data_IF_631105099505
#
_entry.id   IF_631105099505
#
_cell.length_a   1.000
_cell.length_b   1.000
_cell.length_c   1.000
_cell.angle_alpha   90.00
_cell.angle_beta   90.00
_cell.angle_gamma   90.00
#
_symmetry.space_group_name_H-M   'P 1'
#
loop_
_entity.id
_entity.type
_entity.pdbx_description
1 polymer ?
#
# COMPACT_ATOMS: atom_id res chain seq x y z
N UNK A 1 -16.96 14.01 -0.34
CA UNK A 1 -15.96 13.06 -0.34
C UNK A 1 -16.14 12.98 -1.64
N UNK A 2 -15.40 12.49 -2.41
CA UNK A 2 -15.18 12.25 -3.99
C UNK A 2 -15.89 10.26 -3.91
N UNK A 3 -15.48 9.81 -2.65
CA UNK A 3 -15.64 8.19 -2.53
C UNK A 3 -17.23 8.26 -2.10
N UNK A 4 -17.61 9.91 -1.42
CA UNK A 4 -19.04 9.28 -0.81
C UNK A 4 -19.94 9.61 -2.27
N UNK A 5 -19.69 10.57 -3.13
CA UNK A 5 -20.23 11.08 -4.74
C UNK A 5 -20.03 9.25 -5.47
N UNK A 6 -19.32 9.15 -5.48
CA UNK A 6 -19.35 7.28 -6.07
C UNK A 6 -19.87 6.44 -5.35
N UNK A 7 -20.33 6.36 -4.42
CA UNK A 7 -20.79 5.48 -3.25
C UNK A 7 -22.38 5.71 -3.68
N UNK A 8 -22.95 6.76 -3.48
CA UNK A 8 -24.09 7.35 -4.05
C UNK A 8 -24.48 7.09 -5.69
N UNK A 9 -23.73 6.74 -6.43
CA UNK A 9 -24.05 7.15 -8.09
C UNK A 9 -24.19 5.45 -8.25
N UNK A 10 -23.40 4.76 -7.42
CA UNK A 10 -23.46 3.17 -7.20
C UNK A 10 -25.07 2.87 -6.79
N UNK A 11 -25.62 3.34 -5.69
CA UNK A 11 -26.76 3.32 -5.28
C UNK A 11 -27.32 4.18 -6.25
N UNK A 12 -27.50 4.79 -6.78
CA UNK A 12 -28.86 5.75 -7.90
C UNK A 12 -28.96 4.65 -9.18
N UNK A 13 -27.80 3.91 -9.25
CA UNK A 13 -27.82 3.12 -10.73
C UNK A 13 -28.34 1.80 -10.11
N UNK A 14 -28.99 1.61 -8.83
CA UNK A 14 -28.98 -0.49 -8.36
C UNK A 14 -28.00 -0.86 -8.43
N UNK A 15 -26.75 -0.65 -8.17
CA UNK A 15 -25.59 -1.77 -8.39
C UNK A 15 -24.93 -1.64 -7.44
N UNK A 16 -25.32 -1.09 -5.82
CA UNK A 16 -24.53 -1.10 -4.52
C UNK A 16 -24.41 -2.47 -4.35
N UNK A 17 -25.67 -3.11 -4.32
CA UNK A 17 -25.83 -5.06 -3.50
C UNK A 17 -25.97 -5.81 -4.46
N UNK A 18 -24.97 -5.25 -5.72
CA UNK A 18 -24.31 -6.32 -6.40
C UNK A 18 -22.68 -6.29 -6.92
N UNK A 19 -22.21 -4.83 -5.87
CA UNK A 19 -20.90 -4.77 -6.15
C UNK A 19 -20.21 -4.80 -5.36
N UNK A 20 -18.97 -5.35 -5.17
CA UNK A 20 -18.01 -5.48 -4.31
C UNK A 20 -17.29 -4.83 -4.49
N UNK A 21 -16.59 -3.83 -3.23
CA UNK A 21 -15.85 -2.67 -3.65
C UNK A 21 -14.40 -2.75 -2.86
N UNK A 22 -13.41 -2.28 -3.57
CA UNK A 22 -12.06 -2.55 -2.80
C UNK A 22 -11.58 -0.80 -3.14
N UNK A 23 -11.43 -0.26 -2.15
CA UNK A 23 -10.50 1.30 -1.89
C UNK A 23 -9.13 1.32 -1.42
N UNK A 24 -8.48 1.54 -1.98
CA UNK A 24 -6.74 1.80 -1.23
C UNK A 24 -6.31 2.69 -1.98
N UNK A 25 -5.06 2.81 -1.85
CA UNK A 25 -3.68 3.77 -2.36
C UNK A 25 -2.91 3.17 -2.77
N UNK A 26 -2.27 3.57 -4.70
CA UNK A 26 -1.15 3.11 -4.75
C UNK A 26 0.27 2.64 -3.65
N UNK A 27 0.49 4.11 -3.15
CA UNK A 27 1.58 4.14 -2.36
C UNK A 27 1.07 5.46 -1.43
N UNK A 28 2.12 5.41 -0.30
CA UNK A 28 1.83 6.09 0.82
C UNK A 28 2.10 8.18 0.32
N UNK A 29 1.93 9.25 0.82
CA UNK A 29 1.66 10.70 0.77
C UNK A 29 2.89 10.64 0.19
N UNK A 30 3.00 11.75 -0.47
CA UNK A 30 4.17 12.69 -1.59
C UNK A 30 4.59 13.75 -0.18
N UNK A 31 5.10 13.30 1.44
CA UNK A 31 6.00 13.93 2.67
C UNK A 31 7.49 13.20 2.28
N UNK A 32 7.92 13.77 3.04
CA UNK A 32 8.86 13.08 3.44
C UNK A 32 9.16 11.83 4.00
N UNK A 33 9.97 11.28 3.16
CA UNK A 33 10.30 9.70 3.60
C UNK A 33 8.72 8.80 3.22
N UNK A 34 7.80 9.54 2.53
CA UNK A 34 6.75 8.62 2.16
C UNK A 34 6.96 8.29 0.62
N UNK A 35 6.16 8.38 -0.58
CA UNK A 35 6.26 8.23 -1.87
C UNK A 35 7.61 7.48 -2.28
N UNK A 36 8.07 6.59 -2.70
CA UNK A 36 9.15 6.27 -3.11
C UNK A 36 10.38 5.54 -2.07
N UNK A 37 9.56 5.97 -0.80
CA UNK A 37 10.69 5.10 0.06
C UNK A 37 10.08 3.84 0.71
N UNK A 38 11.24 3.04 1.20
CA UNK A 38 10.18 2.15 1.77
C UNK A 38 9.95 2.00 3.52
N UNK A 39 9.95 2.90 3.93
CA UNK A 39 9.38 3.93 5.44
C UNK A 39 7.53 3.35 5.49
N UNK A 40 7.16 3.07 6.29
CA UNK A 40 5.53 2.52 6.54
C UNK A 40 4.69 4.27 5.78
N UNK A 41 5.54 5.35 6.06
CA UNK A 41 4.22 6.53 5.20
C UNK A 41 4.78 6.04 4.05
N UNK A 42 5.53 5.47 3.25
CA UNK A 42 5.57 4.76 2.01
C UNK A 42 4.39 4.04 1.38
N UNK A 43 4.87 3.21 2.32
CA UNK A 43 4.14 1.76 2.15
C UNK A 43 3.02 1.27 2.48
N UNK A 44 2.32 1.29 3.96
CA UNK A 44 1.49 1.08 4.55
C UNK A 44 0.63 2.48 3.93
N UNK A 45 -0.70 1.88 3.29
CA UNK A 45 -1.54 2.40 2.46
C UNK A 45 -2.85 1.72 3.40
N UNK A 46 -3.97 2.23 3.42
CA UNK A 46 -5.31 1.56 3.52
C UNK A 46 -6.13 0.86 2.50
N UNK A 47 -6.47 -0.38 2.72
CA UNK A 47 -6.89 -1.31 1.77
C UNK A 47 -8.17 -1.43 2.62
N UNK A 48 -9.45 -1.13 2.04
CA UNK A 48 -11.27 -1.53 2.25
C UNK A 48 -11.67 -2.09 1.82
N UNK A 49 -11.70 -3.41 1.68
CA UNK A 49 -12.74 -4.19 1.27
C UNK A 49 -14.35 -4.49 1.43
N UNK A 50 -15.14 -4.03 0.76
CA UNK A 50 -16.81 -3.54 1.25
C UNK A 50 -17.40 -5.09 0.14
N UNK A 51 -18.19 -5.73 1.02
CA UNK A 51 -18.75 -6.88 0.43
C UNK A 51 -20.38 -6.86 0.95
N UNK A 52 -21.54 -6.38 0.10
CA UNK A 52 -22.20 -6.38 0.05
C UNK A 52 -22.97 -7.26 0.67
N UNK A 53 -24.49 -7.56 1.12
CA UNK A 53 -25.00 -8.77 2.03
C UNK A 53 -25.02 -9.87 1.01
N UNK A 54 -25.29 -9.56 -0.42
CA UNK A 54 -25.53 -10.98 -1.57
C UNK A 54 -23.99 -11.13 -1.16
N UNK A 55 -23.27 -11.00 -1.38
CA UNK A 55 -21.36 -11.95 -1.48
C UNK A 55 -20.97 -11.21 0.02
N UNK A 56 -21.27 -11.08 0.80
CA UNK A 56 -20.44 -11.17 2.25
C UNK A 56 -20.17 -12.55 2.68
N UNK A 57 -21.01 -13.59 2.45
CA UNK A 57 -20.27 -15.26 2.74
C UNK A 57 -18.75 -15.52 2.01
N UNK A 58 -18.19 -14.41 0.47
CA UNK A 58 -17.06 -14.36 0.36
C UNK A 58 -16.33 -13.90 0.80
N UNK A 59 -16.76 -13.01 2.08
CA UNK A 59 -15.65 -12.00 3.13
C UNK A 59 -15.13 -13.76 4.06
N UNK A 60 -16.17 -14.52 4.29
CA UNK A 60 -15.35 -15.57 5.27
C UNK A 60 -15.15 -15.27 6.49
N UNK A 61 -14.52 -15.62 7.51
CA UNK A 61 -14.37 -15.30 8.96
C UNK A 61 -14.15 -13.75 9.18
N UNK A 62 -13.80 -13.22 7.93
CA UNK A 62 -12.73 -11.85 8.27
C UNK A 62 -13.89 -10.57 7.92
N UNK A 63 -15.00 -11.39 8.06
CA UNK A 63 -16.53 -9.92 7.51
C UNK A 63 -16.78 -8.90 8.19
N UNK A 64 -16.16 -8.55 9.18
CA UNK A 64 -16.34 -7.27 10.02
C UNK A 64 -14.79 -6.95 10.65
N UNK A 65 -14.05 -5.50 10.75
CA UNK A 65 -13.40 -5.20 11.50
C UNK A 65 -12.13 -5.29 11.12
N UNK A 66 -11.33 -4.29 11.70
CA UNK A 66 -9.71 -4.56 11.33
C UNK A 66 -9.03 -5.80 11.24
N UNK A 67 -8.11 -5.91 10.12
CA UNK A 67 -7.19 -7.11 9.77
C UNK A 67 -5.97 -6.37 9.81
N UNK A 68 -4.95 -6.93 10.59
CA UNK A 68 -3.58 -6.17 10.77
C UNK A 68 -2.58 -7.51 10.11
N UNK A 69 -2.76 -7.99 9.42
CA UNK A 69 -2.37 -8.95 8.52
C UNK A 69 -1.15 -8.40 7.13
N UNK A 70 -0.28 -8.70 7.01
CA UNK A 70 0.49 -8.36 5.81
C UNK A 70 -0.06 -8.66 4.66
N UNK A 71 -0.47 -7.68 4.09
CA UNK A 71 -1.00 -7.94 2.64
C UNK A 71 0.09 -7.37 1.55
N UNK A 72 -0.21 -7.34 0.58
CA UNK A 72 0.60 -7.14 -0.60
C UNK A 72 -0.27 -6.89 -2.31
N UNK A 73 0.13 -5.88 -2.90
CA UNK A 73 -0.72 -5.81 -4.02
C UNK A 73 -0.76 -7.03 -4.70
N UNK A 74 0.45 -7.77 -5.01
CA UNK A 74 0.39 -8.68 -5.48
C UNK A 74 -0.92 -10.15 -5.03
N UNK A 75 -1.81 -9.35 -4.61
CA UNK A 75 -2.40 -10.34 -3.77
C UNK A 75 -3.95 -10.14 -4.22
N UNK A 76 -3.98 -8.98 -5.18
CA UNK A 76 -5.25 -8.79 -5.54
C UNK A 76 -6.18 -9.17 -6.48
N UNK A 77 -4.85 -9.83 -7.70
CA UNK A 77 -4.87 -10.49 -8.56
C UNK A 77 -5.81 -11.76 -8.17
N UNK A 78 -4.87 -12.64 -7.79
CA UNK A 78 -5.37 -14.26 -6.85
C UNK A 78 -6.65 -13.41 -6.33
N UNK A 79 -7.12 -13.03 -5.34
CA UNK A 79 -8.23 -12.75 -4.87
C UNK A 79 -9.43 -11.85 -6.05
N UNK A 80 -8.87 -11.28 -6.77
CA UNK A 80 -10.43 -10.93 -8.05
C UNK A 80 -10.58 -12.38 -8.18
N UNK A 81 -9.52 -12.85 -9.00
CA UNK A 81 -10.04 -14.57 -9.65
C UNK A 81 -10.83 -15.54 -8.38
N UNK A 82 -10.49 -15.57 -7.15
CA UNK A 82 -11.02 -16.42 -6.05
C UNK A 82 -12.75 -15.68 -5.91
N UNK A 83 -12.86 -14.18 -6.02
CA UNK A 83 -13.85 -13.61 -6.00
C UNK A 83 -14.88 -14.27 -7.07
N UNK A 84 -14.23 -14.74 -8.18
CA UNK A 84 -15.35 -14.72 -9.12
C UNK A 84 -15.18 -16.77 -9.79
N UNK A 85 -15.17 -17.14 -8.56
CA UNK A 85 -15.11 -18.62 -8.31
C UNK A 85 -13.91 -19.41 -9.28
N UNK A 86 -13.18 -18.57 -10.17
CA UNK A 86 -11.83 -19.10 -10.71
C UNK A 86 -10.40 -19.52 -9.74
N UNK A 87 -9.98 -20.14 -9.89
CA UNK A 87 -9.12 -20.97 -9.37
C UNK A 87 -7.12 -19.90 -9.72
N UNK A 88 -6.85 -19.27 -9.02
CA UNK A 88 -5.72 -18.91 -9.12
C UNK A 88 -5.04 -19.10 -9.55
N UNK A 89 -4.02 -19.31 -11.10
CA UNK A 89 -3.11 -20.01 -11.44
C UNK A 89 -1.20 -20.05 -10.52
N UNK A 90 -0.87 -21.38 -11.20
CA UNK A 90 0.37 -21.31 -9.72
C UNK A 90 1.47 -20.49 -9.72
N UNK A 91 1.42 -19.40 -10.90
CA UNK A 91 2.34 -18.75 -11.44
C UNK A 91 2.11 -17.34 -10.96
N UNK A 92 1.37 -16.89 -9.74
CA UNK A 92 0.64 -16.06 -9.18
C UNK A 92 1.02 -16.15 -7.61
N UNK A 93 2.03 -15.24 -7.64
CA UNK A 93 2.82 -15.50 -6.19
C UNK A 93 2.11 -14.34 -5.38
N UNK A 94 1.05 -14.06 -5.34
CA UNK A 94 0.11 -13.25 -4.44
C UNK A 94 -0.89 -14.60 -3.80
N UNK A 95 -1.39 -14.35 -2.02
CA UNK A 95 -2.41 -15.28 -1.87
C UNK A 95 -3.24 -14.27 -1.94
N UNK A 96 -5.05 -15.64 -2.51
CA UNK A 96 -6.49 -14.99 -2.35
C UNK A 96 -6.65 -14.85 -1.13
N UNK A 97 -7.03 -12.89 -0.84
CA UNK A 97 -7.71 -13.07 0.52
C UNK A 97 -9.13 -13.07 0.72
N UNK A 98 -9.86 -13.61 0.16
CA UNK A 98 -11.28 -13.48 -0.19
C UNK A 98 -11.42 -14.57 -1.20
N UNK A 99 -13.33 -14.97 -0.89
CA UNK A 99 -13.79 -15.75 -2.28
C UNK A 99 -13.51 -17.56 -1.88
N UNK A 100 -13.68 -18.49 -2.75
CA UNK A 100 -13.50 -19.48 -2.74
C UNK A 100 -12.35 -19.97 -2.41
N UNK A 101 -10.93 -19.59 -3.00
CA UNK A 101 -9.72 -20.10 -2.91
C UNK A 101 -9.06 -19.00 -2.15
N UNK A 102 -9.60 -18.39 -1.43
CA UNK A 102 -8.83 -17.89 -0.54
C UNK A 102 -7.83 -18.35 0.85
N UNK A 103 -6.66 -18.01 0.88
CA UNK A 103 -5.75 -18.79 1.68
C UNK A 103 -5.64 -18.53 3.36
N UNK A 104 -5.38 -19.42 3.81
CA UNK A 104 -5.94 -19.32 5.69
C UNK A 104 -4.16 -19.25 5.93
N UNK A 105 -3.23 -19.48 5.07
CA UNK A 105 -1.27 -19.09 5.34
C UNK A 105 -1.39 -17.19 5.24
N UNK A 106 -1.11 -17.38 6.92
CA UNK A 106 -0.40 -15.71 7.19
C UNK A 106 0.77 -15.63 6.44
N UNK A 107 1.35 -14.79 6.13
CA UNK A 107 2.45 -13.73 5.62
C UNK A 107 2.93 -13.60 7.27
N UNK A 108 4.44 -14.20 7.60
CA UNK A 108 4.67 -13.77 8.34
C UNK A 108 5.77 -12.63 8.06
N UNK A 109 6.35 -13.08 6.76
CA UNK A 109 7.49 -11.71 6.42
C UNK A 109 7.25 -11.12 5.45
N UNK A 110 6.78 -9.63 5.24
CA UNK A 110 6.45 -9.09 3.61
C UNK A 110 8.51 -8.53 3.48
N UNK A 111 8.10 -8.36 1.59
CA UNK A 111 9.34 -7.85 1.45
C UNK A 111 9.21 -6.45 0.39
N UNK A 112 10.17 -6.00 0.44
CA UNK A 112 9.72 -4.61 -0.27
C UNK A 112 11.33 -4.14 -1.34
N UNK A 113 10.97 -3.72 -2.42
CA UNK A 113 12.32 -2.96 -3.28
C UNK A 113 11.81 -1.94 -3.48
N UNK A 114 12.89 -0.82 -4.02
CA UNK A 114 12.76 0.01 -4.45
C UNK A 114 14.58 -0.19 -5.56
N UNK A 115 14.52 0.09 -6.52
CA UNK A 115 15.46 0.16 -7.51
C UNK A 115 15.81 1.48 -7.55
N UNK A 116 14.45 2.37 -8.26
CA UNK A 116 15.31 3.58 -8.90
C UNK A 116 14.06 4.50 -7.88
N UNK A 117 14.63 5.83 -7.87
CA UNK A 117 13.25 6.65 -7.11
C UNK A 117 13.67 8.21 -8.04
N UNK A 118 12.33 7.91 -8.84
CA UNK A 118 12.13 8.96 -10.10
C UNK A 118 13.71 9.44 -10.48
N UNK A 119 14.19 8.56 -11.59
CA UNK A 119 15.37 8.83 -12.33
C UNK A 119 16.83 8.68 -11.40
N UNK A 120 16.79 8.73 -10.06
CA UNK A 120 18.08 8.29 -9.26
C UNK A 120 17.62 6.08 -9.17
N UNK A 121 19.07 6.02 -9.67
CA UNK A 121 19.30 4.18 -9.41
C UNK A 121 19.94 4.48 -7.94
N UNK A 122 18.74 3.95 -7.23
CA UNK A 122 18.42 3.81 -4.93
C UNK A 122 18.47 2.45 -4.79
N UNK A 123 19.31 1.71 -5.04
CA UNK A 123 18.49 0.28 -4.67
C UNK A 123 18.49 -0.34 -3.34
N UNK A 124 17.30 -0.21 -3.07
CA UNK A 124 16.78 -0.44 -1.51
C UNK A 124 16.09 -1.32 -1.53
N UNK A 125 16.51 -2.47 -0.06
CA UNK A 125 15.81 -3.59 0.06
C UNK A 125 14.85 -3.38 1.64
N UNK A 126 14.03 -4.05 2.18
CA UNK A 126 13.45 -4.29 3.25
C UNK A 126 12.59 -5.33 2.85
N UNK A 127 12.57 -5.75 4.89
CA UNK A 127 11.60 -6.76 4.88
C UNK A 127 11.40 -6.22 6.28
N UNK A 128 9.74 -6.93 6.51
CA UNK A 128 8.78 -6.16 7.75
C UNK A 128 8.18 -7.44 7.91
N UNK A 129 7.73 -7.79 9.55
CA UNK A 129 7.10 -9.11 10.23
C UNK A 129 5.84 -8.15 10.40
N UNK A 130 5.52 -7.41 10.33
CA UNK A 130 4.94 -6.44 10.82
C UNK A 130 4.87 -5.44 12.50
N UNK A 131 6.03 -5.83 12.96
CA UNK A 131 6.37 -5.64 13.91
C UNK A 131 7.63 -4.48 13.97
N UNK A 132 8.63 -4.85 13.60
CA UNK A 132 10.07 -4.86 12.40
C UNK A 132 9.66 -4.18 11.53
N UNK A 133 10.60 -3.38 11.33
CA UNK A 133 11.46 -3.21 9.72
C UNK A 133 13.00 -3.08 9.87
N UNK A 134 13.37 -3.78 8.54
CA UNK A 134 14.97 -3.69 8.64
C UNK A 134 14.94 -3.26 6.69
N UNK A 135 15.98 -1.97 7.11
CA UNK A 135 15.94 -1.66 5.43
C UNK A 135 17.44 -1.65 5.64
N UNK A 136 17.99 -1.93 3.91
CA UNK A 136 19.09 -2.24 3.97
C UNK A 136 19.18 -1.59 1.93
N UNK A 137 20.00 -0.16 2.54
CA UNK A 137 20.66 0.32 0.81
C UNK A 137 21.53 0.00 0.34
N UNK A 138 21.78 -0.23 -0.95
CA UNK A 138 23.27 -0.99 -1.51
C UNK A 138 24.14 0.03 -1.81
N UNK A 139 23.43 0.92 -1.94
CA UNK A 139 24.64 2.61 -2.09
C UNK A 139 24.55 3.48 -0.79
N UNK A 140 25.03 3.08 0.32
CA UNK A 140 24.92 3.73 1.49
C UNK A 140 25.81 5.29 1.43
N UNK A 141 26.76 4.98 0.24
CA UNK A 141 27.28 6.33 0.07
C UNK A 141 27.03 7.53 -0.60
N UNK A 142 25.21 7.34 -0.59
CA UNK A 142 24.92 8.07 -1.43
C UNK A 142 24.10 8.75 -0.42
N UNK A 143 23.75 10.04 -0.74
CA UNK A 143 22.56 10.94 0.38
C UNK A 143 21.57 9.71 0.26
N UNK A 144 20.81 9.88 0.90
CA UNK A 144 19.40 8.71 1.18
C UNK A 144 18.17 9.85 0.31
N UNK A 145 17.99 11.25 0.22
CA UNK A 145 17.25 11.92 -0.13
C UNK A 145 17.53 12.48 -1.26
N UNK A 146 17.70 12.18 -2.51
CA UNK A 146 18.09 12.57 -3.64
C UNK A 146 16.66 13.37 -3.77
N UNK A 147 17.46 14.89 -4.34
CA UNK A 147 16.25 15.67 -4.66
C UNK A 147 16.02 15.42 -5.85
N UNK A 148 14.60 15.41 -6.17
CA UNK A 148 14.30 14.88 -7.54
C UNK A 148 12.99 16.24 -7.34
N UNK A 149 12.69 16.55 -9.03
CA UNK A 149 11.95 17.40 -9.36
C UNK A 149 9.98 17.61 -9.23
N UNK A 150 10.00 16.28 -8.70
CA UNK A 150 8.55 16.01 -8.28
C UNK A 150 8.51 16.03 -6.73
N UNK A 151 9.10 15.66 -6.48
CA UNK A 151 9.16 15.60 -4.54
C UNK A 151 9.26 16.67 -3.87
N UNK A 152 10.47 17.45 -4.41
CA UNK A 152 11.02 18.57 -4.35
C UNK A 152 10.20 19.82 -4.67
N UNK A 153 9.41 19.97 -5.91
CA UNK A 153 8.00 20.20 -6.42
C UNK A 153 6.82 20.81 -4.97
N UNK A 154 6.88 19.90 -4.06
CA UNK A 154 5.80 19.59 -3.00
C UNK A 154 6.18 20.57 -1.56
N UNK A 155 5.12 20.88 -1.36
CA UNK A 155 5.18 21.98 -0.50
C UNK A 155 5.89 21.79 1.11
N UNK A 156 5.81 20.31 1.14
CA UNK A 156 6.16 19.92 2.55
C UNK A 156 7.51 19.64 2.19
N UNK A 157 8.17 19.13 1.16
CA UNK A 157 9.75 18.87 1.05
C UNK A 157 10.56 20.42 0.96
N UNK A 158 9.45 21.35 0.16
CA UNK A 158 10.40 22.36 0.21
C UNK A 158 10.05 23.32 1.49
N UNK A 159 9.18 23.11 2.44
CA UNK A 159 8.93 23.67 3.91
C UNK A 159 10.21 23.29 4.53
N UNK A 160 10.59 21.49 4.50
CA UNK A 160 11.85 20.75 5.15
C UNK A 160 13.18 21.44 5.02
N UNK A 161 13.17 22.07 3.58
CA UNK A 161 14.26 22.12 2.50
C UNK A 161 14.98 23.77 3.33
N UNK A 162 13.98 24.71 3.88
CA UNK A 162 13.66 25.92 4.31
C UNK A 162 13.58 25.63 5.60
N UNK A 163 13.85 24.77 6.36
CA UNK A 163 14.55 24.68 7.90
C UNK A 163 15.27 23.68 7.95
N UNK A 164 16.08 23.20 7.45
CA UNK A 164 17.32 22.70 7.28
C UNK A 164 18.60 23.93 6.86
N UNK A 165 18.12 24.32 5.79
CA UNK A 165 18.90 25.58 4.89
C UNK A 165 18.73 26.59 5.83
N UNK A 166 17.84 26.64 6.93
CA UNK A 166 17.93 27.87 7.99
C UNK A 166 18.76 27.60 8.96
N UNK A 167 19.14 26.47 9.24
CA UNK A 167 20.05 26.49 10.38
C UNK A 167 18.89 25.72 11.75
N UNK A 168 17.33 25.55 11.57
CA UNK A 168 16.64 25.77 12.38
C UNK A 168 16.99 24.34 12.30
N UNK A 169 17.90 22.90 12.37
CA UNK A 169 18.17 21.44 12.93
C UNK A 169 18.20 21.64 14.08
N UNK A 170 17.08 21.15 14.97
CA UNK A 170 16.78 21.47 16.40
C UNK A 170 16.88 19.88 17.03
N UNK A 171 17.84 19.24 16.53
CA UNK A 171 18.38 17.53 16.50
C UNK A 171 19.79 17.66 17.09
N UNK A 172 19.51 17.37 18.40
CA UNK A 172 21.17 17.77 18.74
C UNK A 172 22.12 16.26 18.41
N UNK A 173 21.96 15.54 17.60
CA UNK A 173 22.19 14.15 17.41
C UNK A 173 22.50 13.92 15.73
#
# INVERSE_FOLDING_TARGET
TWLGFFLKDLKEKGLDDNTIIFFFSDHGGCVPRGKGYLYESGLEVPLIAYFPPKWQHLAGEKASGKDYSLVNFTDLGPTVLSLAGVKPPKHMQGKALFGKYASDEKREIQFALAANQLHHFMPVRAATDGRFKYIRSYIPYRQFALRNYYQWGMPSNKAWDKLVLGGHNTNPN
#
